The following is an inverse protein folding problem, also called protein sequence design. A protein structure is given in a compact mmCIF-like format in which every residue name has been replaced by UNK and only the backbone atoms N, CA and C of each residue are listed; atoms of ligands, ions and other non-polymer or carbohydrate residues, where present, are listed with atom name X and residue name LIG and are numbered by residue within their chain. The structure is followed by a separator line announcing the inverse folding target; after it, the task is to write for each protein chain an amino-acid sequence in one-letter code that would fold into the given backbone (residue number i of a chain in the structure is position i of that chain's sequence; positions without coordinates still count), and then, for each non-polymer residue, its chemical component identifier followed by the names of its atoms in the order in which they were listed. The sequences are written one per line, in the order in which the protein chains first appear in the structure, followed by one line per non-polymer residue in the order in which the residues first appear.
data_IF_602762954158
#
_entry.id   IF_602762954158
#
_cell.length_a   1.000
_cell.length_b   1.000
_cell.length_c   1.000
_cell.angle_alpha   90.00
_cell.angle_beta   90.00
_cell.angle_gamma   90.00
#
_symmetry.space_group_name_H-M   'P 1'
#
loop_
_entity.id
_entity.type
_entity.pdbx_description
1 polymer ?
#
# COMPACT_ATOMS: atom_id res chain seq x y z
N UNK A 1 -33.19 -35.25 -27.47
CA UNK A 1 -32.92 -34.73 -26.27
C UNK A 1 -32.27 -35.07 -25.00
N UNK A 2 -30.56 -35.12 -25.47
CA UNK A 2 -30.11 -35.44 -23.97
C UNK A 2 -28.30 -34.70 -24.17
N UNK A 3 -28.28 -33.64 -24.83
CA UNK A 3 -27.32 -32.82 -24.42
C UNK A 3 -27.30 -31.74 -23.72
N UNK A 4 -28.38 -31.62 -23.37
CA UNK A 4 -28.79 -30.66 -22.42
C UNK A 4 -27.88 -30.93 -21.04
N UNK A 5 -28.41 -32.26 -20.58
CA UNK A 5 -27.91 -32.93 -19.26
C UNK A 5 -26.59 -33.04 -19.17
N UNK A 6 -25.83 -33.66 -20.39
CA UNK A 6 -24.35 -33.54 -20.40
C UNK A 6 -23.70 -32.17 -20.17
N UNK A 7 -24.13 -31.42 -20.94
CA UNK A 7 -23.08 -29.89 -20.49
C UNK A 7 -23.75 -29.11 -19.15
N UNK A 8 -24.81 -29.50 -18.71
CA UNK A 8 -25.26 -29.19 -17.21
C UNK A 8 -23.79 -29.99 -16.48
N UNK A 9 -24.02 -30.80 -16.45
CA UNK A 9 -22.83 -31.79 -15.50
C UNK A 9 -21.19 -31.67 -15.68
N UNK A 10 -21.21 -31.17 -16.93
CA UNK A 10 -19.73 -30.63 -17.12
C UNK A 10 -19.61 -29.03 -16.53
N UNK A 11 -21.04 -28.27 -16.77
CA UNK A 11 -20.45 -26.94 -16.17
C UNK A 11 -20.35 -26.93 -14.22
N UNK A 12 -21.33 -27.62 -13.54
CA UNK A 12 -21.51 -28.02 -12.20
C UNK A 12 -19.55 -28.62 -11.98
N UNK A 13 -18.80 -29.65 -12.68
CA UNK A 13 -17.84 -29.90 -12.55
C UNK A 13 -16.73 -29.01 -12.45
N UNK A 14 -16.91 -28.24 -13.60
CA UNK A 14 -16.01 -26.91 -13.70
C UNK A 14 -15.89 -26.18 -12.57
N UNK A 15 -17.05 -26.07 -12.40
CA UNK A 15 -17.57 -24.96 -10.65
C UNK A 15 -17.40 -25.12 -9.50
N UNK A 16 -17.51 -26.63 -9.41
CA UNK A 16 -16.26 -27.28 -8.04
C UNK A 16 -14.95 -27.24 -8.00
N UNK A 17 -14.33 -27.48 -9.17
CA UNK A 17 -12.89 -27.68 -9.51
C UNK A 17 -12.10 -26.00 -9.49
N UNK A 18 -12.84 -25.19 -9.85
CA UNK A 18 -12.76 -24.01 -9.64
C UNK A 18 -12.92 -23.53 -7.91
N UNK A 19 -14.04 -23.66 -7.53
CA UNK A 19 -14.40 -23.18 -5.95
C UNK A 19 -13.13 -24.14 -5.31
N UNK A 20 -12.71 -25.32 -5.87
CA UNK A 20 -11.43 -25.97 -5.03
C UNK A 20 -10.46 -25.44 -5.23
N UNK A 21 -9.66 -25.31 -6.27
CA UNK A 21 -8.58 -24.12 -6.69
C UNK A 21 -8.73 -23.04 -6.21
N UNK A 22 -9.39 -22.08 -5.89
CA UNK A 22 -9.86 -20.73 -5.20
C UNK A 22 -10.09 -21.22 -3.76
N UNK A 23 -10.21 -21.84 -3.02
CA UNK A 23 -10.12 -22.55 -1.61
C UNK A 23 -8.75 -22.50 -0.98
N UNK A 24 -8.09 -23.43 -1.88
CA UNK A 24 -6.64 -23.97 -1.76
C UNK A 24 -5.55 -22.99 -1.81
N UNK A 25 -5.90 -21.95 -2.93
CA UNK A 25 -5.26 -20.89 -3.09
C UNK A 25 -5.34 -19.43 -1.67
N UNK A 26 -6.57 -19.69 -1.31
CA UNK A 26 -7.05 -18.75 -0.29
C UNK A 26 -6.37 -19.27 1.38
N UNK A 27 -6.79 -20.21 1.24
CA UNK A 27 -5.94 -21.34 2.76
C UNK A 27 -3.80 -20.86 2.69
N UNK A 28 -3.59 -21.25 1.64
CA UNK A 28 -2.38 -20.79 1.35
C UNK A 28 -1.89 -19.79 1.14
N UNK A 29 -2.49 -18.18 0.84
CA UNK A 29 -2.39 -17.36 1.74
C UNK A 29 -2.38 -16.76 2.40
N UNK A 30 -3.62 -17.01 3.52
CA UNK A 30 -3.76 -16.75 4.47
C UNK A 30 -2.75 -17.32 5.50
N UNK A 31 -2.10 -18.70 4.98
CA UNK A 31 -1.21 -19.38 5.77
C UNK A 31 0.26 -18.95 5.81
N UNK A 32 0.32 -18.72 4.37
CA UNK A 32 1.85 -17.58 4.44
C UNK A 32 1.49 -16.26 4.78
N UNK A 33 0.57 -15.76 5.00
CA UNK A 33 0.53 -14.12 5.60
C UNK A 33 0.20 -14.30 7.62
N UNK A 34 -0.72 -15.36 7.70
CA UNK A 34 -0.42 -15.36 9.26
C UNK A 34 1.12 -16.14 9.92
N UNK A 35 1.66 -17.18 9.00
CA UNK A 35 3.20 -17.42 9.81
C UNK A 35 4.34 -15.96 9.56
N UNK A 36 3.84 -14.84 9.12
CA UNK A 36 4.34 -13.44 8.83
C UNK A 36 4.11 -12.43 9.51
N UNK A 37 3.16 -12.85 10.41
CA UNK A 37 2.49 -11.49 11.06
C UNK A 37 3.37 -11.71 12.46
N UNK A 38 4.93 -11.36 12.44
CA UNK A 38 5.75 -10.96 13.82
C UNK A 38 4.84 -10.00 14.46
N UNK A 39 4.93 -10.17 15.60
CA UNK A 39 4.15 -9.17 16.84
C UNK A 39 4.80 -8.14 16.50
N UNK A 40 4.33 -6.90 16.42
CA UNK A 40 4.08 -5.45 16.29
C UNK A 40 5.38 -5.29 17.48
N UNK A 41 6.91 -5.46 17.39
CA UNK A 41 7.78 -4.85 18.25
C UNK A 41 7.61 -3.57 18.22
N UNK A 42 6.67 -2.96 19.52
CA UNK A 42 7.12 -1.74 19.92
C UNK A 42 8.08 -0.52 20.29
N UNK A 43 9.38 -1.72 20.45
CA UNK A 43 10.77 -1.51 20.05
C UNK A 43 11.18 -1.56 18.79
N UNK A 44 11.05 -1.28 17.53
CA UNK A 44 10.91 -1.92 16.46
C UNK A 44 11.37 -0.07 16.08
N UNK A 45 13.09 0.14 15.78
CA UNK A 45 13.25 1.80 15.58
C UNK A 45 12.29 2.35 14.58
N UNK A 46 12.07 1.50 13.31
CA UNK A 46 11.83 1.64 12.13
C UNK A 46 9.86 1.84 12.25
N UNK A 47 9.62 1.50 13.32
CA UNK A 47 8.10 1.87 13.87
C UNK A 47 7.72 3.20 14.19
N UNK A 48 8.58 3.38 15.58
CA UNK A 48 8.68 5.21 16.02
C UNK A 48 9.36 6.33 14.73
N UNK A 49 10.12 5.84 14.07
CA UNK A 49 10.79 6.63 12.65
C UNK A 49 9.83 6.88 12.03
N UNK A 50 8.61 5.68 11.59
CA UNK A 50 7.65 5.92 10.73
C UNK A 50 6.85 6.74 11.64
N UNK A 51 5.97 6.85 12.38
CA UNK A 51 5.18 7.71 13.92
C UNK A 51 5.95 8.95 13.33
N UNK A 52 6.96 9.06 13.81
CA UNK A 52 7.77 10.72 13.44
C UNK A 52 7.42 10.92 11.89
N UNK A 53 7.89 10.42 11.00
CA UNK A 53 7.40 11.18 9.91
C UNK A 53 6.10 11.12 9.22
N UNK A 54 5.06 10.64 9.64
CA UNK A 54 3.71 10.06 9.41
C UNK A 54 3.47 12.00 10.23
N UNK A 55 3.61 11.72 11.68
CA UNK A 55 3.15 13.33 12.35
C UNK A 55 3.47 14.33 11.45
N UNK A 56 4.91 14.43 11.10
CA UNK A 56 5.48 15.73 10.01
C UNK A 56 4.86 15.55 9.30
N UNK A 57 4.25 14.62 8.52
CA UNK A 57 3.26 14.67 7.16
C UNK A 57 1.88 15.53 7.67
N UNK A 58 1.41 14.92 8.52
CA UNK A 58 -0.15 15.22 8.87
C UNK A 58 -0.13 16.74 9.28
N UNK A 59 1.09 16.70 9.89
CA UNK A 59 1.14 18.47 10.55
C UNK A 59 1.37 19.37 9.56
N UNK A 60 1.97 18.88 8.32
CA UNK A 60 2.53 20.30 7.26
C UNK A 60 1.14 19.78 5.93
N UNK A 61 0.64 19.08 5.68
CA UNK A 61 -0.16 18.90 4.28
C UNK A 61 -1.57 18.53 4.66
N UNK A 62 -2.36 19.32 4.78
CA UNK A 62 -4.16 19.01 4.51
C UNK A 62 -4.18 17.67 3.93
N UNK A 63 -5.04 17.11 4.56
CA UNK A 63 -6.03 16.16 4.19
C UNK A 63 -7.10 16.47 2.46
N UNK A 64 -6.71 15.42 1.33
CA UNK A 64 -7.59 15.75 0.29
C UNK A 64 -6.44 16.13 -0.90
N UNK A 65 -4.76 16.89 -0.30
CA UNK A 65 -4.13 17.52 -0.95
C UNK A 65 -3.25 16.90 -2.50
N UNK A 66 -2.85 17.06 -3.17
CA UNK A 66 -2.30 16.36 -4.59
C UNK A 66 -1.18 16.51 -3.90
N UNK A 67 -0.31 15.37 -3.62
CA UNK A 67 1.25 15.55 -3.15
C UNK A 67 2.14 15.23 -4.64
N UNK A 68 3.13 15.70 -4.50
CA UNK A 68 4.78 15.00 -5.17
C UNK A 68 5.56 14.67 -4.37
N UNK A 69 5.82 13.15 -4.49
CA UNK A 69 6.78 12.62 -3.42
C UNK A 69 8.26 12.69 -4.20
N UNK A 70 9.40 13.54 -3.40
CA UNK A 70 10.37 13.87 -3.95
C UNK A 70 11.32 13.30 -3.19
N UNK A 71 11.72 11.85 -3.24
CA UNK A 71 12.48 11.75 -2.45
C UNK A 71 13.94 11.62 -2.70
N UNK A 72 14.55 11.92 -1.96
CA UNK A 72 15.99 12.47 -2.45
C UNK A 72 16.98 11.47 -2.24
N UNK A 73 16.47 10.20 -1.69
CA UNK A 73 17.71 9.32 -1.83
C UNK A 73 17.01 7.55 -2.39
N UNK A 74 18.17 7.01 -2.75
CA UNK A 74 18.18 5.53 -3.14
C UNK A 74 17.56 4.43 -1.96
N UNK A 75 16.79 4.52 -1.57
CA UNK A 75 15.84 3.93 -0.45
C UNK A 75 15.03 3.38 -0.92
N UNK A 76 14.23 2.43 -1.56
CA UNK A 76 12.81 2.33 -2.24
C UNK A 76 12.14 1.68 -1.24
N UNK A 77 12.45 0.93 -0.04
CA UNK A 77 11.81 1.17 1.47
C UNK A 77 10.97 2.50 1.54
N UNK A 78 11.99 3.86 1.48
CA UNK A 78 11.12 5.43 2.26
C UNK A 78 10.17 5.47 1.35
N UNK A 79 10.48 5.59 -0.09
CA UNK A 79 9.31 5.99 -1.21
C UNK A 79 8.13 5.37 -0.81
N UNK A 80 8.13 3.81 -0.89
CA UNK A 80 7.22 3.30 -0.22
C UNK A 80 6.49 3.99 1.19
N UNK A 81 7.19 3.89 1.71
CA UNK A 81 6.60 4.18 2.99
C UNK A 81 5.59 5.73 2.87
N UNK A 82 6.39 6.75 2.38
CA UNK A 82 5.79 8.05 2.31
C UNK A 82 4.46 7.89 1.16
N UNK A 83 4.78 6.77 0.38
CA UNK A 83 3.28 6.57 -0.45
C UNK A 83 2.14 6.29 0.32
N UNK A 84 2.64 5.21 1.68
CA UNK A 84 1.51 4.80 2.36
C UNK A 84 1.08 6.05 3.45
N UNK A 85 2.13 6.60 3.67
CA UNK A 85 1.63 7.82 4.53
C UNK A 85 1.04 8.79 3.97
N UNK A 86 1.09 9.23 2.78
CA UNK A 86 0.20 10.36 1.76
C UNK A 86 -0.92 9.44 2.07
N UNK A 87 -1.09 8.14 1.18
CA UNK A 87 -2.91 7.50 1.38
C UNK A 87 -3.23 7.58 2.93
N UNK A 88 -2.49 7.38 4.11
CA UNK A 88 -3.31 6.91 5.13
C UNK A 88 -3.69 8.40 5.79
N UNK A 89 -2.82 9.77 5.56
CA UNK A 89 -3.45 10.65 5.54
C UNK A 89 -4.61 11.32 4.87
N UNK A 90 -4.97 10.52 3.80
CA UNK A 90 -5.97 11.43 2.63
C UNK A 90 -5.60 12.18 1.30
N UNK A 91 -4.29 12.03 1.46
CA UNK A 91 -3.15 12.72 0.33
C UNK A 91 -3.70 11.95 -0.92
N UNK A 92 -3.39 12.85 -2.36
CA UNK A 92 -3.47 11.72 -3.27
C UNK A 92 -2.04 12.04 -3.96
N UNK A 93 -1.14 11.49 -4.72
CA UNK A 93 0.31 11.08 -5.01
C UNK A 93 -0.07 11.14 -6.03
N UNK A 94 0.42 12.17 -6.97
CA UNK A 94 0.45 12.71 -8.18
C UNK A 94 1.85 12.12 -9.06
N UNK A 95 1.91 11.74 -10.37
CA UNK A 95 3.33 11.92 -11.03
C UNK A 95 4.01 12.87 -11.08
N UNK A 96 5.15 12.82 -11.29
CA UNK A 96 5.90 14.19 -11.51
C UNK A 96 5.41 14.95 -13.16
N UNK A 97 5.55 16.38 -12.91
CA UNK A 97 4.93 17.00 -14.27
C UNK A 97 2.94 16.78 -13.76
N UNK A 98 2.50 16.70 -13.35
CA UNK A 98 0.96 16.79 -13.02
C UNK A 98 0.83 18.30 -11.69
N UNK A 99 -0.38 18.41 -11.72
CA UNK A 99 -0.57 19.55 -10.94
C UNK A 99 -0.64 18.90 -9.43
N UNK A 100 0.55 19.83 -8.87
CA UNK A 100 0.31 19.24 -7.61
C UNK A 100 0.13 20.13 -6.39
N UNK A 101 -0.20 20.17 -5.43
CA UNK A 101 -0.62 21.25 -4.16
C UNK A 101 0.79 21.37 -3.28
N UNK A 102 1.20 20.09 -3.23
CA UNK A 102 2.59 20.28 -2.29
C UNK A 102 3.78 19.13 -2.71
N UNK A 103 4.64 19.76 -3.45
CA UNK A 103 5.54 18.69 -3.12
C UNK A 103 6.55 18.36 -1.78
N UNK A 104 6.45 16.83 -1.41
CA UNK A 104 7.27 16.41 0.07
C UNK A 104 8.40 15.75 -0.56
N UNK A 105 9.33 15.93 0.52
CA UNK A 105 10.87 15.48 0.30
C UNK A 105 11.50 14.84 1.99
N UNK A 106 11.55 13.71 1.44
CA UNK A 106 12.11 13.08 3.22
C UNK A 106 13.54 12.84 2.88
N UNK A 107 14.51 13.81 3.73
CA UNK A 107 15.91 13.69 3.92
C UNK A 107 16.10 11.87 4.86
N UNK A 108 16.58 11.20 4.41
CA UNK A 108 16.87 9.85 5.13
C UNK A 108 17.67 9.68 6.28
N UNK A 109 18.92 10.68 5.87
CA UNK A 109 19.85 10.65 7.16
C UNK A 109 19.72 11.26 8.19
N UNK A 110 18.69 12.07 8.67
CA UNK A 110 17.65 12.71 9.94
C UNK A 110 16.33 11.86 9.53
N UNK A 111 15.21 11.91 9.10
CA UNK A 111 14.46 11.47 8.81
C UNK A 111 13.14 13.20 8.90
N UNK A 112 13.89 13.68 8.24
CA UNK A 112 13.02 15.18 8.31
C UNK A 112 12.15 15.65 6.85
N UNK A 113 10.79 15.97 6.62
CA UNK A 113 10.21 15.87 5.86
C UNK A 113 10.57 17.85 5.38
N UNK A 114 10.63 17.85 4.09
CA UNK A 114 10.62 18.65 3.51
C UNK A 114 9.43 19.13 2.92
N UNK A 115 8.05 20.11 2.85
CA UNK A 115 7.24 20.43 2.49
C UNK A 115 6.99 21.87 1.66
N UNK A 116 7.24 21.66 0.63
CA UNK A 116 7.00 22.84 -0.42
C UNK A 116 5.76 23.09 -1.03
N UNK A 117 4.91 24.20 -0.79
CA UNK A 117 3.85 24.47 -1.21
C UNK A 117 3.88 24.88 -2.69
N UNK A 118 3.47 24.47 -3.66
CA UNK A 118 3.58 25.08 -4.78
C UNK A 118 2.64 26.17 -5.24
N UNK A 119 2.73 27.11 -5.95
CA UNK A 119 1.39 27.87 -6.06
C UNK A 119 1.21 28.05 -7.64
#
# INVERSE_FOLDING_TARGET
MRLHSAARVLVVALALVLLGTAAVGAVRTAGQAAGRVRPANANNPWHTEFVKVRSQFASGVPSGSRVTLATSVDSPYWTQRLVEIAMLEGSYVVRPGETTDYTVSLNTGNLRLTIERQR
#
